data_IF_654604505559
#
_entry.id   IF_654604505559
#
_cell.length_a   1.000
_cell.length_b   1.000
_cell.length_c   1.000
_cell.angle_alpha   90.00
_cell.angle_beta   90.00
_cell.angle_gamma   90.00
#
_symmetry.space_group_name_H-M   'P 1'
#
loop_
_entity.id
_entity.type
_entity.pdbx_description
1 polymer ?
#
# COMPACT_ATOMS: atom_id res chain seq x y z
N UNK A 1 13.68 6.34 -17.25
CA UNK A 1 12.84 4.71 -17.48
C UNK A 1 11.70 4.40 -16.28
N UNK A 2 11.37 5.49 -16.22
CA UNK A 2 9.99 5.45 -15.27
C UNK A 2 8.43 4.66 -15.66
N UNK A 3 8.36 5.22 -17.36
CA UNK A 3 7.41 4.42 -18.00
C UNK A 3 7.08 3.31 -18.00
N UNK A 4 8.30 2.39 -17.37
CA UNK A 4 8.06 1.13 -18.36
C UNK A 4 7.60 0.21 -16.76
N UNK A 5 7.10 1.25 -15.72
CA UNK A 5 7.80 0.14 -14.67
C UNK A 5 5.47 -0.48 -14.65
N UNK A 6 5.16 -1.78 -14.29
CA UNK A 6 3.97 -2.19 -14.05
C UNK A 6 2.91 -1.66 -13.56
N UNK A 7 2.64 -0.51 -12.49
CA UNK A 7 2.39 -0.32 -11.42
C UNK A 7 1.82 1.51 -12.64
N UNK A 8 2.83 1.72 -13.25
CA UNK A 8 2.43 3.26 -13.55
C UNK A 8 1.69 2.59 -15.07
N UNK A 9 2.20 1.66 -15.71
CA UNK A 9 1.45 1.47 -17.28
C UNK A 9 -0.35 0.97 -17.00
N UNK A 10 -0.67 -0.02 -15.71
CA UNK A 10 -1.86 0.13 -14.81
C UNK A 10 -2.61 0.96 -14.49
N UNK A 11 -1.96 2.05 -14.07
CA UNK A 11 -2.62 3.64 -13.82
C UNK A 11 -2.96 4.38 -15.14
N UNK A 12 -2.03 4.54 -16.37
CA UNK A 12 -2.21 5.05 -17.24
C UNK A 12 -3.63 4.13 -18.05
N UNK A 13 -3.47 2.86 -18.21
CA UNK A 13 -4.66 2.13 -18.66
C UNK A 13 -6.15 2.48 -18.09
N UNK A 14 -6.14 2.45 -16.61
CA UNK A 14 -7.45 2.70 -15.39
C UNK A 14 -7.57 4.36 -15.87
N UNK A 15 -6.75 5.07 -15.99
CA UNK A 15 -7.09 6.53 -16.12
C UNK A 15 -7.92 7.17 -18.07
N UNK A 16 -7.65 6.14 -18.66
CA UNK A 16 -8.25 6.06 -20.04
C UNK A 16 -9.95 5.95 -19.65
N UNK A 17 -10.06 5.69 -18.58
CA UNK A 17 -11.78 5.21 -17.86
C UNK A 17 -11.90 6.20 -17.17
N UNK A 18 -11.19 6.47 -16.18
CA UNK A 18 -11.26 7.15 -15.06
C UNK A 18 -10.19 8.27 -14.49
N UNK A 19 -10.53 9.22 -15.02
CA UNK A 19 -9.70 10.72 -15.11
C UNK A 19 -9.15 10.78 -13.71
N UNK A 20 -9.54 10.52 -12.89
CA UNK A 20 -9.36 11.49 -11.27
C UNK A 20 -8.25 10.33 -10.47
N UNK A 21 -8.00 9.05 -10.80
CA UNK A 21 -7.48 8.17 -10.23
C UNK A 21 -5.28 8.80 -9.61
N UNK A 22 -5.36 8.21 -8.67
CA UNK A 22 -4.38 8.64 -8.13
C UNK A 22 -3.39 7.14 -8.00
N UNK A 23 -2.07 7.40 -7.76
CA UNK A 23 -0.99 6.41 -7.02
C UNK A 23 -0.41 6.85 -5.34
N UNK A 24 -0.38 6.08 -4.74
CA UNK A 24 0.23 6.21 -3.53
C UNK A 24 0.72 4.98 -3.74
N UNK A 25 2.08 4.89 -2.90
CA UNK A 25 2.34 3.96 -2.04
C UNK A 25 2.75 3.38 -0.83
N UNK A 26 2.20 2.49 0.09
CA UNK A 26 2.20 1.94 0.87
C UNK A 26 3.85 1.42 1.24
N UNK A 27 3.99 1.73 2.03
CA UNK A 27 5.86 0.93 2.48
C UNK A 27 6.30 1.02 4.05
N UNK A 28 6.56 0.00 3.96
CA UNK A 28 7.01 -0.80 5.67
C UNK A 28 8.43 -0.15 6.06
N UNK A 29 7.94 1.13 6.73
CA UNK A 29 9.71 2.07 7.27
C UNK A 29 10.44 1.27 7.78
N UNK A 30 10.40 0.47 8.66
CA UNK A 30 11.55 -0.36 9.25
C UNK A 30 12.60 -0.77 7.88
N UNK A 31 11.78 -1.24 6.57
CA UNK A 31 12.43 -2.07 5.95
C UNK A 31 13.36 -0.83 5.08
N UNK A 32 12.64 0.13 4.84
CA UNK A 32 13.17 1.29 4.61
C UNK A 32 14.14 2.37 5.03
N UNK A 33 13.77 2.45 6.28
CA UNK A 33 15.44 2.58 7.15
C UNK A 33 16.59 1.65 7.11
N UNK A 34 16.23 0.65 6.94
CA UNK A 34 17.40 -1.01 6.48
C UNK A 34 18.14 -0.39 5.45
N UNK A 35 17.41 -0.16 4.14
CA UNK A 35 18.03 0.01 2.80
C UNK A 35 18.45 0.90 2.63
N UNK A 36 18.08 2.34 3.20
CA UNK A 36 18.88 3.53 2.98
C UNK A 36 19.56 4.41 4.35
N UNK A 37 19.12 3.54 5.32
CA UNK A 37 20.17 3.98 6.71
C UNK A 37 19.18 5.50 7.44
N UNK A 38 18.03 5.81 6.74
CA UNK A 38 17.50 6.98 6.75
C UNK A 38 15.87 6.67 7.06
N UNK A 39 15.32 7.23 8.29
CA UNK A 39 13.39 6.93 8.67
C UNK A 39 13.43 7.92 7.85
N UNK A 40 11.74 7.40 7.11
CA UNK A 40 10.72 8.15 6.62
C UNK A 40 10.39 9.17 7.88
N UNK A 41 10.16 10.53 6.82
CA UNK A 41 9.52 11.37 7.74
C UNK A 41 7.96 12.26 7.15
N UNK A 42 7.47 12.99 8.38
CA UNK A 42 5.77 13.30 8.02
C UNK A 42 6.46 14.71 7.24
N UNK A 43 6.05 14.99 5.67
CA UNK A 43 6.23 15.84 4.76
C UNK A 43 4.79 16.08 3.62
N UNK A 44 4.72 16.77 3.07
CA UNK A 44 3.62 17.04 2.19
C UNK A 44 3.66 15.76 1.20
N UNK A 45 2.82 15.23 1.27
CA UNK A 45 2.74 13.76 0.46
C UNK A 45 3.23 12.13 1.01
N UNK A 46 3.53 12.71 2.23
CA UNK A 46 4.60 11.17 3.01
C UNK A 46 3.70 11.72 4.60
N UNK A 47 3.27 10.34 4.74
CA UNK A 47 2.33 10.42 5.99
C UNK A 47 2.84 8.65 6.81
N UNK A 48 2.84 9.08 7.92
CA UNK A 48 2.94 7.57 9.08
C UNK A 48 0.87 6.60 9.05
N UNK A 49 0.98 5.97 9.09
CA UNK A 49 0.02 5.45 9.35
C UNK A 49 -0.64 5.07 10.71
N UNK A 50 0.58 5.16 11.45
CA UNK A 50 0.94 5.40 13.16
C UNK A 50 0.32 6.98 13.46
N UNK A 51 -0.52 6.98 13.59
CA UNK A 51 -1.26 8.61 13.69
C UNK A 51 -1.48 9.06 15.35
N UNK A 52 -1.45 8.04 15.79
CA UNK A 52 -2.02 8.63 17.51
C UNK A 52 -0.42 9.41 18.10
N UNK A 53 -0.98 9.91 18.81
CA UNK A 53 0.48 10.64 19.87
C UNK A 53 1.25 9.72 20.49
N UNK A 54 0.80 8.49 20.95
CA UNK A 54 1.79 7.36 21.36
C UNK A 54 2.84 7.16 20.94
N UNK A 55 2.23 6.78 19.49
CA UNK A 55 2.75 5.97 18.39
C UNK A 55 3.90 6.44 17.73
N UNK A 56 4.06 8.23 17.91
CA UNK A 56 5.37 8.77 17.32
C UNK A 56 6.62 8.39 17.47
N UNK A 57 7.21 7.64 18.67
CA UNK A 57 8.11 7.57 18.91
C UNK A 57 8.89 5.76 17.94
N UNK A 58 7.81 5.00 17.65
CA UNK A 58 8.07 4.19 16.67
C UNK A 58 7.31 4.15 15.41
N UNK A 59 6.83 5.20 14.88
CA UNK A 59 5.92 5.58 13.72
C UNK A 59 7.43 5.21 12.69
N UNK A 60 8.12 5.57 12.48
CA UNK A 60 9.41 5.52 11.72
C UNK A 60 9.78 3.66 11.36
N UNK A 61 9.55 3.09 11.75
CA UNK A 61 9.53 1.71 11.88
C UNK A 61 7.58 1.24 11.31
N UNK A 62 6.92 1.98 11.74
CA UNK A 62 5.69 1.92 11.04
C UNK A 62 5.44 2.21 9.29
N UNK A 63 4.34 1.65 8.89
CA UNK A 63 3.91 1.91 7.75
C UNK A 63 3.52 3.81 7.22
N UNK A 64 4.07 3.52 6.28
CA UNK A 64 4.12 5.01 5.61
C UNK A 64 2.84 4.86 4.38
N UNK A 65 2.53 5.69 3.77
CA UNK A 65 1.88 6.14 2.43
C UNK A 65 2.46 7.45 2.02
N UNK A 66 2.77 6.71 0.75
CA UNK A 66 3.44 8.23 -0.10
C UNK A 66 2.43 8.40 -1.20
N UNK A 67 2.12 10.00 -1.62
CA UNK A 67 1.39 10.12 -2.43
C UNK A 67 2.74 10.94 -3.97
N UNK A 68 2.68 9.81 -4.60
CA UNK A 68 3.51 9.41 -6.04
C UNK A 68 3.49 10.86 -6.62
N UNK A 69 2.49 10.82 -6.66
CA UNK A 69 1.79 11.90 -8.15
C UNK A 69 2.83 13.40 -7.81
N UNK A 70 2.51 13.57 -6.00
CA UNK A 70 3.36 15.11 -5.93
C UNK A 70 4.47 14.84 -5.23
N UNK A 71 5.04 13.74 -5.09
CA UNK A 71 6.55 13.70 -5.06
C UNK A 71 7.65 13.41 -6.00
N UNK A 72 8.44 14.30 -5.54
CA UNK A 72 10.08 13.79 -7.05
C UNK A 72 10.15 12.75 -7.62
N UNK A 73 10.14 12.37 -8.59
CA UNK A 73 10.68 11.41 -8.94
C UNK A 73 11.78 10.41 -8.54
N UNK A 74 12.81 11.23 -8.06
CA UNK A 74 13.60 10.19 -6.88
C UNK A 74 12.79 9.18 -5.97
N UNK A 75 11.97 9.57 -5.34
CA UNK A 75 11.05 8.61 -5.13
C UNK A 75 11.05 7.69 -5.41
N UNK A 76 10.36 7.42 -6.78
CA UNK A 76 9.60 6.32 -7.09
C UNK A 76 10.89 5.37 -7.46
N UNK A 77 12.01 6.05 -7.67
CA UNK A 77 13.71 4.70 -7.63
C UNK A 77 13.99 4.51 -6.49
N UNK A 78 13.97 5.10 -5.55
CA UNK A 78 13.91 4.72 -4.34
C UNK A 78 13.48 3.14 -4.20
N UNK A 79 11.74 4.01 -4.28
CA UNK A 79 10.81 2.66 -3.99
C UNK A 79 10.42 1.55 -4.62
N UNK A 80 11.25 1.37 -6.11
CA UNK A 80 11.68 0.63 -7.19
C UNK A 80 12.77 -0.28 -6.66
N UNK A 81 13.88 0.46 -6.22
CA UNK A 81 14.95 -0.50 -5.37
C UNK A 81 14.72 -1.11 -4.25
N UNK A 82 14.01 -0.51 -3.49
CA UNK A 82 13.29 -1.03 -2.16
C UNK A 82 12.31 -1.82 -2.00
N UNK A 83 11.29 -2.51 -3.25
CA UNK A 83 10.33 -3.18 -3.37
C UNK A 83 11.32 -4.81 -4.15
N UNK A 84 12.07 -4.23 -5.02
CA UNK A 84 12.84 -5.35 -5.82
C UNK A 84 14.18 -6.09 -4.52
N UNK A 85 14.38 -5.77 -3.51
CA UNK A 85 15.26 -6.28 -2.54
C UNK A 85 13.99 -6.83 -1.45
N UNK A 86 13.21 -6.16 -0.95
CA UNK A 86 12.10 -6.32 0.31
C UNK A 86 10.96 -6.55 -0.26
N UNK A 87 10.09 -7.27 0.45
CA UNK A 87 8.96 -7.74 0.18
C UNK A 87 7.86 -6.47 1.46
N UNK A 88 8.65 -5.27 0.98
CA UNK A 88 8.38 -3.48 1.47
C UNK A 88 7.32 -2.36 1.28
N UNK A 89 7.12 -2.69 -0.57
CA UNK A 89 5.93 -1.90 -1.38
C UNK A 89 4.97 -2.35 -1.42
N UNK A 90 3.79 -2.04 -1.38
CA UNK A 90 2.67 -2.07 -1.80
C UNK A 90 2.26 -0.61 -2.79
N UNK A 91 1.28 -0.41 -3.92
CA UNK A 91 1.28 0.49 -4.74
C UNK A 91 -0.91 0.18 -4.69
N UNK A 92 -0.91 1.37 -4.61
CA UNK A 92 -2.84 1.75 -4.45
C UNK A 92 -3.15 2.53 -5.57
N UNK A 93 -3.86 2.27 -6.55
CA UNK A 93 -4.53 3.41 -6.86
C UNK A 93 -6.03 3.29 -6.73
N UNK A 94 -6.18 4.77 -6.54
CA UNK A 94 -7.21 5.17 -5.63
C UNK A 94 -7.60 6.25 -5.82
N UNK A 95 -9.04 7.30 -6.16
CA UNK A 95 -9.76 8.35 -6.64
C UNK A 95 -10.11 9.14 -5.22
N UNK A 96 -9.41 8.50 -4.00
CA UNK A 96 -9.38 9.06 -2.49
C UNK A 96 -8.64 9.78 -2.34
N UNK A 97 -8.91 10.98 -1.81
CA UNK A 97 -8.16 12.10 -1.46
C UNK A 97 -6.83 11.80 -0.44
N UNK A 98 -5.82 11.80 -0.16
CA UNK A 98 -4.58 11.19 0.00
C UNK A 98 -4.57 11.33 1.87
N UNK A 99 -5.30 12.13 2.25
CA UNK A 99 -5.37 12.30 3.91
C UNK A 99 -6.54 10.89 4.30
N UNK A 100 -7.67 10.98 3.14
CA UNK A 100 -8.97 9.77 3.31
C UNK A 100 -8.37 8.79 3.50
N UNK A 101 -7.53 8.80 2.17
CA UNK A 101 -7.33 6.74 2.46
C UNK A 101 -5.81 6.62 3.58
N UNK A 102 -5.04 7.42 3.97
CA UNK A 102 -4.09 7.17 5.07
C UNK A 102 -4.88 6.90 6.44
N UNK A 103 -6.40 7.81 6.66
CA UNK A 103 -7.08 7.44 7.62
C UNK A 103 -7.45 6.26 7.56
N UNK A 104 -8.38 5.97 6.31
CA UNK A 104 -8.88 4.09 6.43
C UNK A 104 -7.74 3.47 6.61
N UNK A 105 -6.72 3.17 5.90
CA UNK A 105 -5.35 2.27 5.97
C UNK A 105 -5.29 2.31 7.62
N UNK A 106 -4.98 3.60 8.41
CA UNK A 106 -4.64 3.35 9.76
C UNK A 106 -5.42 2.78 10.45
N UNK A 107 -6.78 3.54 10.04
CA UNK A 107 -7.96 2.56 11.17
C UNK A 107 -8.25 0.99 10.89
N UNK A 108 -7.69 0.58 9.56
CA UNK A 108 -7.82 -1.25 9.32
C UNK A 108 -6.79 -1.95 10.13
N UNK A 109 -5.50 -1.15 10.56
CA UNK A 109 -4.61 -2.00 10.93
C UNK A 109 -4.67 -2.01 11.94
N UNK A 110 -5.55 -1.33 12.77
CA UNK A 110 -6.26 -1.73 14.35
C UNK A 110 -7.17 -3.07 14.31
N UNK A 111 -6.89 -4.07 14.85
CA UNK A 111 -7.93 -5.36 14.55
C UNK A 111 -8.08 -5.95 16.79
N UNK A 112 -8.98 -6.81 16.24
CA UNK A 112 -9.68 -7.10 17.72
C UNK A 112 -9.43 -8.46 17.03
N UNK A 113 -8.56 -9.41 18.29
CA UNK A 113 -8.73 -10.84 17.70
C UNK A 113 -9.68 -11.62 18.73
N UNK A 114 -10.43 -13.18 18.54
CA UNK A 114 -11.39 -13.57 18.85
C UNK A 114 -10.97 -13.62 20.48
N UNK A 115 -10.03 -13.33 20.90
CA UNK A 115 -9.78 -13.18 22.85
C UNK A 115 -10.14 -12.11 23.44
N UNK A 116 -10.07 -10.81 22.48
CA UNK A 116 -10.56 -9.94 22.84
C UNK A 116 -8.95 -8.84 23.08
N UNK A 117 -7.94 -9.25 22.45
CA UNK A 117 -6.72 -8.58 22.46
C UNK A 117 -6.88 -7.46 21.09
N UNK A 118 -6.01 -6.30 21.45
CA UNK A 118 -5.88 -5.89 20.58
C UNK A 118 -4.61 -5.90 19.37
N UNK A 119 -4.67 -5.77 18.34
CA UNK A 119 -3.31 -5.98 17.54
C UNK A 119 -3.10 -4.75 16.24
N UNK A 120 -2.11 -5.48 15.15
CA UNK A 120 -1.94 -4.51 14.69
C UNK A 120 -1.70 -5.47 13.68
N UNK A 121 -2.62 -5.45 12.41
CA UNK A 121 -2.90 -6.18 11.28
C UNK A 121 -1.67 -5.72 10.53
N UNK A 122 -1.02 -6.53 10.03
CA UNK A 122 0.19 -5.68 9.09
C UNK A 122 -0.05 -6.13 7.19
N UNK A 123 -1.07 -5.38 7.13
CA UNK A 123 -1.41 -5.84 5.37
C UNK A 123 -0.14 -4.90 4.47
N UNK A 124 0.73 -4.53 5.12
CA UNK A 124 1.54 -3.33 4.67
C UNK A 124 3.17 -3.99 4.21
N UNK A 125 3.22 -5.08 5.30
CA UNK A 125 4.22 -6.18 4.73
C UNK A 125 3.29 -7.42 3.87
N UNK A 126 4.27 -7.25 2.57
CA UNK A 126 3.69 -8.19 1.05
C UNK A 126 3.86 -9.36 1.39
N UNK A 127 4.11 -10.00 2.64
CA UNK A 127 3.65 -11.53 2.41
C UNK A 127 2.50 -11.93 3.39
N UNK A 128 2.19 -10.69 4.13
CA UNK A 128 0.88 -10.60 4.80
C UNK A 128 -0.44 -10.51 4.10
N UNK A 129 -0.03 -9.46 2.85
CA UNK A 129 -0.73 -8.64 2.11
C UNK A 129 -1.20 -9.96 0.80
N UNK A 130 0.23 -10.79 0.54
CA UNK A 130 -0.42 -11.75 -0.73
C UNK A 130 -1.57 -12.86 0.34
N UNK A 131 -1.71 -12.88 1.59
CA UNK A 131 -2.46 -13.82 2.44
C UNK A 131 -3.51 -13.21 2.67
N UNK A 132 -4.12 -12.13 2.40
CA UNK A 132 -5.48 -11.59 2.77
C UNK A 132 -6.48 -12.32 2.69
N UNK A 133 -6.62 -13.28 1.30
CA UNK A 133 -7.70 -13.46 1.06
C UNK A 133 -8.13 -15.14 1.76
N UNK A 134 -6.93 -15.63 2.31
CA UNK A 134 -6.83 -16.70 3.56
C UNK A 134 -7.01 -16.15 5.03
N UNK A 135 -6.80 -14.79 5.46
CA UNK A 135 -6.91 -14.26 6.44
C UNK A 135 -7.81 -13.81 6.77
N UNK A 136 -8.90 -13.25 5.93
CA UNK A 136 -10.07 -12.29 6.31
C UNK A 136 -11.54 -12.79 5.49
N UNK A 137 -12.44 -12.56 5.56
CA UNK A 137 -13.29 -12.48 5.21
C UNK A 137 -13.63 -11.95 4.09
N UNK A 138 -14.93 -11.69 3.03
CA UNK A 138 -14.77 -11.30 1.92
C UNK A 138 -15.37 -9.96 2.32
N UNK A 139 -16.11 -10.10 3.57
CA UNK A 139 -16.77 -9.04 3.98
C UNK A 139 -15.42 -7.42 4.42
N UNK A 140 -14.33 -8.12 5.19
CA UNK A 140 -13.17 -7.58 5.93
C UNK A 140 -12.66 -7.34 4.57
N UNK A 141 -12.09 -7.77 3.38
CA UNK A 141 -11.10 -7.64 2.50
C UNK A 141 -12.55 -6.40 1.54
N UNK A 142 -13.40 -7.08 1.57
CA UNK A 142 -14.44 -5.48 0.93
C UNK A 142 -14.36 -3.72 1.51
N UNK A 143 -14.51 -4.23 3.06
CA UNK A 143 -13.67 -2.94 3.78
C UNK A 143 -12.40 -2.51 3.86
N UNK A 144 -11.64 -3.70 3.73
CA UNK A 144 -10.10 -2.80 3.85
C UNK A 144 -10.22 -2.48 2.36
N UNK A 145 -10.26 -2.86 0.97
CA UNK A 145 -9.91 -2.23 -0.41
C UNK A 145 -11.05 -1.23 -0.90
N UNK A 146 -11.79 -0.58 0.36
CA UNK A 146 -13.16 0.15 -0.26
C UNK A 146 -12.59 1.51 -0.96
N UNK A 147 -11.48 2.43 -0.50
CA UNK A 147 -11.30 3.15 -1.20
C UNK A 147 -10.06 3.21 -2.79
N UNK A 148 -9.76 1.99 -3.23
CA UNK A 148 -8.84 1.26 -3.61
C UNK A 148 -9.62 0.28 -5.05
N UNK A 149 -8.80 0.95 -6.05
CA UNK A 149 -9.43 0.77 -7.62
C UNK A 149 -8.63 -0.51 -7.87
N UNK A 150 -7.36 -0.34 -7.24
CA UNK A 150 -6.50 -1.63 -7.59
C UNK A 150 -5.57 -1.95 -6.48
N UNK A 151 -4.99 -3.00 -5.60
CA UNK A 151 -3.85 -2.66 -4.98
C UNK A 151 -2.95 -3.98 -5.51
N UNK A 152 -1.51 -3.39 -6.02
CA UNK A 152 -0.50 -4.44 -6.49
C UNK A 152 0.70 -4.04 -5.81
N UNK A 153 1.19 -5.79 -5.71
CA UNK A 153 2.39 -5.64 -4.98
C UNK A 153 3.64 -6.62 -5.73
N UNK A 154 4.69 -6.32 -5.63
CA UNK A 154 5.81 -7.57 -5.76
C UNK A 154 6.03 -8.46 -4.92
N UNK A 155 6.31 -9.85 -5.45
CA UNK A 155 6.57 -10.56 -3.91
C UNK A 155 7.08 -11.72 -4.96
N UNK A 156 8.41 -12.34 -4.27
CA UNK A 156 9.00 -13.66 -5.19
C UNK A 156 9.15 -13.55 -6.88
N UNK A 157 9.59 -12.25 -7.24
CA UNK A 157 9.76 -11.99 -8.68
C UNK A 157 8.32 -12.06 -9.38
N UNK A 158 6.74 -11.81 -8.81
CA UNK A 158 5.75 -12.00 -9.42
C UNK A 158 4.71 -10.30 -8.72
N UNK A 159 4.67 -9.57 -9.77
CA UNK A 159 3.71 -8.65 -9.72
C UNK A 159 1.75 -9.48 -9.43
N UNK A 160 1.82 -9.42 -8.39
CA UNK A 160 0.40 -9.73 -7.15
C UNK A 160 -0.81 -8.27 -7.40
N UNK A 161 -2.44 -8.71 -7.49
CA UNK A 161 -2.57 -7.86 -7.56
C UNK A 161 -4.09 -8.19 -6.76
N UNK A 162 -4.67 -6.84 -6.59
CA UNK A 162 -6.46 -6.98 -5.96
C UNK A 162 -6.93 -5.97 -6.54
N UNK A 163 -8.22 -6.50 -6.98
CA UNK A 163 -9.56 -5.05 -7.77
C UNK A 163 -10.76 -5.94 -7.19
N UNK A 164 -11.86 -4.92 -6.86
CA UNK A 164 -13.02 -5.67 -7.11
C UNK A 164 -13.50 -5.17 -8.90
N UNK A 165 -14.37 -6.04 -8.98
CA UNK A 165 -15.06 -6.54 -10.74
C UNK A 165 -16.37 -5.57 -10.57
N UNK A 166 -16.90 -5.65 -11.38
CA UNK A 166 -18.44 -5.10 -11.42
C UNK A 166 -19.35 -5.62 -10.92
N UNK A 167 -19.10 -6.50 -10.74
CA UNK A 167 -20.11 -7.59 -9.37
C UNK A 167 -19.63 -8.01 -7.98
N UNK A 168 -18.85 -6.95 -7.48
CA UNK A 168 -17.99 -7.05 -6.11
C UNK A 168 -17.38 -8.09 -5.63
N UNK A 169 -17.03 -8.94 -6.39
CA UNK A 169 -15.89 -10.27 -6.78
C UNK A 169 -14.62 -9.30 -6.26
N UNK A 170 -13.92 -10.30 -5.52
CA UNK A 170 -12.38 -10.12 -5.17
C UNK A 170 -11.79 -11.18 -6.30
N UNK A 171 -11.07 -10.04 -7.45
CA UNK A 171 -9.90 -10.60 -8.55
C UNK A 171 -8.62 -10.40 -8.21
N UNK A 172 -7.96 -11.86 -7.99
CA UNK A 172 -6.30 -11.83 -7.79
C UNK A 172 -6.47 -12.35 -9.07
N UNK A 173 -5.57 -11.22 -9.57
CA UNK A 173 -4.18 -11.56 -10.23
C UNK A 173 -2.65 -11.70 -10.24
N UNK A 174 -2.02 -12.53 -11.31
CA UNK A 174 -0.90 -12.60 -10.66
C UNK A 174 0.31 -12.23 -11.75
N UNK A 175 1.17 -11.56 -12.99
CA UNK A 175 1.80 -11.61 -13.69
C UNK A 175 3.61 -11.59 -13.48
N UNK A 176 4.23 -12.82 -13.89
CA UNK A 176 5.65 -13.05 -13.91
C UNK A 176 6.40 -11.79 -14.05
N UNK A 177 7.11 -11.29 -13.35
CA UNK A 177 8.25 -9.91 -13.94
C UNK A 177 9.19 -10.09 -15.10
#
# INVERSE_FOLDING_TARGET
MSEQHFVLRDLLEIKETTSNMKLYALVDGIQYDREFEEELKEEKGIRSLFNLPEDKKIAFAGPWLLDIENLPNTWFSKLFQLERKYPAVSWIISDSPFVSIAHHLGSSMMITLPDKQEGIFRFYDCRVLKKLPELLSHDQIARLMTPTQRWSFLYEDTWNSYQYDTENALVVSSSAL
#
